data_IF_003954033313
#
_entry.id   IF_003954033313
#
_cell.length_a   1.000
_cell.length_b   1.000
_cell.length_c   1.000
_cell.angle_alpha   90.00
_cell.angle_beta   90.00
_cell.angle_gamma   90.00
#
_symmetry.space_group_name_H-M   'P 1'
#
loop_
_entity.id
_entity.type
_entity.pdbx_description
1 polymer ?
#
# COMPACT_ATOMS: atom_id res chain seq x y z
N UNK A 1 -9.35 -15.53 6.78
CA UNK A 1 -8.71 -15.07 4.98
C UNK A 1 -7.72 -14.62 5.22
N UNK A 2 -6.52 -14.67 4.04
CA UNK A 2 -5.68 -13.80 4.28
C UNK A 2 -5.97 -12.84 3.68
N UNK A 3 -5.33 -11.43 4.17
CA UNK A 3 -5.39 -10.09 3.65
C UNK A 3 -4.40 -9.62 2.86
N UNK A 4 -4.84 -9.90 1.51
CA UNK A 4 -4.48 -9.11 0.75
C UNK A 4 -3.77 -7.99 0.41
N UNK A 5 -3.07 -7.69 -0.25
CA UNK A 5 -2.45 -5.73 -0.35
C UNK A 5 -3.54 -5.16 -0.39
N UNK A 6 -4.67 -5.48 -1.52
CA UNK A 6 -5.59 -4.66 -2.01
C UNK A 6 -6.41 -4.50 -1.30
N UNK A 7 -7.13 -5.79 -0.32
CA UNK A 7 -7.97 -5.77 1.02
C UNK A 7 -7.25 -4.52 1.68
N UNK A 8 -6.03 -4.64 2.39
CA UNK A 8 -5.80 -3.91 3.28
C UNK A 8 -5.23 -2.14 2.86
N UNK A 9 -5.21 -2.42 1.65
CA UNK A 9 -5.02 -0.72 1.59
C UNK A 9 -6.12 -0.41 1.24
N UNK A 10 -7.27 -0.59 0.80
CA UNK A 10 -8.64 -0.16 0.48
C UNK A 10 -9.35 0.03 2.03
N UNK A 11 -9.08 -0.99 2.90
CA UNK A 11 -9.55 -0.70 4.62
C UNK A 11 -8.97 0.79 5.03
N UNK A 12 -7.60 0.85 5.14
CA UNK A 12 -6.94 2.26 5.24
C UNK A 12 -7.39 3.16 4.92
N UNK A 13 -7.28 3.52 3.28
CA UNK A 13 -7.60 4.46 2.37
C UNK A 13 -9.23 4.80 3.25
N UNK A 14 -10.42 4.09 3.74
CA UNK A 14 -11.65 4.41 3.34
C UNK A 14 -11.84 4.99 5.11
N UNK A 15 -10.63 4.72 5.95
CA UNK A 15 -10.71 4.85 6.97
C UNK A 15 -10.33 6.67 7.29
N UNK A 16 -9.02 6.96 6.60
CA UNK A 16 -8.20 7.89 6.46
C UNK A 16 -9.58 8.84 5.30
N UNK A 17 -10.26 8.73 4.44
CA UNK A 17 -11.07 9.31 3.72
C UNK A 17 -12.83 9.76 4.86
N UNK A 18 -12.96 8.88 5.95
CA UNK A 18 -13.93 8.96 6.46
C UNK A 18 -12.94 9.98 7.75
N UNK A 19 -11.96 9.86 8.14
CA UNK A 19 -11.57 10.99 8.74
C UNK A 19 -11.23 12.63 7.79
N UNK A 20 -10.76 12.91 6.46
CA UNK A 20 -11.66 13.59 6.36
C UNK A 20 -12.81 14.41 5.93
N UNK A 21 -13.79 13.07 5.90
CA UNK A 21 -15.14 13.80 6.14
C UNK A 21 -15.71 14.16 7.57
N UNK A 22 -15.02 13.41 8.54
CA UNK A 22 -14.72 14.27 9.80
C UNK A 22 -14.42 15.46 10.07
N UNK A 23 -13.76 15.83 9.31
CA UNK A 23 -12.80 17.03 8.98
C UNK A 23 -11.32 17.15 10.24
N UNK A 24 -10.95 15.92 10.59
CA UNK A 24 -10.09 15.53 11.55
C UNK A 24 -8.70 15.44 10.45
N UNK A 25 -8.78 15.23 9.74
CA UNK A 25 -7.67 16.04 8.57
C UNK A 25 -8.15 16.52 7.12
N UNK A 26 -7.04 17.55 7.04
CA UNK A 26 -6.99 18.01 5.16
C UNK A 26 -6.91 17.25 4.80
N UNK A 27 -7.07 17.80 3.03
CA UNK A 27 -6.87 17.16 1.72
C UNK A 27 -5.90 16.56 1.48
N UNK A 28 -4.57 17.50 1.98
CA UNK A 28 -3.04 17.23 1.39
C UNK A 28 -3.00 16.46 2.28
N UNK A 29 -3.29 16.44 3.95
CA UNK A 29 -2.92 15.08 4.46
C UNK A 29 -3.43 13.57 4.04
N UNK A 30 -4.99 13.75 3.68
CA UNK A 30 -5.51 12.87 3.45
C UNK A 30 -4.88 12.24 1.43
N UNK A 31 -4.35 13.04 0.93
CA UNK A 31 -3.78 12.66 -0.22
C UNK A 31 -1.97 11.88 0.42
N UNK A 32 -1.16 12.53 0.62
CA UNK A 32 0.30 11.99 1.72
C UNK A 32 -0.26 10.64 2.18
N UNK A 33 -1.26 10.86 2.99
CA UNK A 33 -2.24 9.24 3.59
C UNK A 33 -2.18 7.92 2.81
N UNK A 34 -2.87 8.28 1.38
CA UNK A 34 -3.11 7.66 0.39
C UNK A 34 -1.77 6.65 -0.01
N UNK A 35 -0.76 8.08 -0.64
CA UNK A 35 0.29 7.53 -1.50
C UNK A 35 1.09 6.50 -0.67
N UNK A 36 1.30 6.84 0.93
CA UNK A 36 1.82 6.06 1.77
C UNK A 36 1.17 4.80 2.42
N UNK A 37 -0.13 4.88 2.55
CA UNK A 37 -0.75 3.72 2.20
C UNK A 37 -0.41 2.90 1.57
N UNK A 38 -0.83 3.16 -0.21
CA UNK A 38 -1.15 2.46 -1.21
C UNK A 38 0.58 1.75 -1.34
N UNK A 39 1.34 2.58 -1.41
CA UNK A 39 3.23 2.07 -1.19
C UNK A 39 3.46 1.34 -0.06
N UNK A 40 3.24 1.36 1.37
CA UNK A 40 3.19 0.62 2.59
C UNK A 40 2.36 -0.58 2.25
N UNK A 41 1.51 -0.73 1.49
CA UNK A 41 0.87 -2.13 1.38
C UNK A 41 1.55 -2.88 0.77
N UNK A 42 2.36 -2.39 -0.38
CA UNK A 42 3.00 -3.51 -1.11
C UNK A 42 4.35 -3.78 -0.78
N UNK A 43 4.61 -3.24 0.62
CA UNK A 43 6.23 -3.54 1.55
C UNK A 43 5.94 -4.58 1.80
N UNK A 44 4.79 -5.14 3.10
CA UNK A 44 4.45 -6.28 3.44
C UNK A 44 4.43 -7.47 2.32
N UNK A 45 4.01 -7.11 1.20
CA UNK A 45 3.60 -8.69 0.18
C UNK A 45 5.09 -8.85 -0.11
N UNK A 46 6.56 -8.51 0.33
CA UNK A 46 7.51 -8.83 0.00
C UNK A 46 7.93 -9.09 1.40
N UNK A 47 7.59 -8.52 2.43
CA UNK A 47 8.31 -8.94 3.70
C UNK A 47 7.34 -10.50 4.55
N UNK A 48 6.59 -10.87 3.71
CA UNK A 48 5.80 -11.82 4.31
C UNK A 48 5.78 -12.97 3.45
N UNK A 49 5.77 -14.27 4.07
CA UNK A 49 5.72 -15.29 2.95
C UNK A 49 3.78 -15.43 2.69
N UNK A 50 2.78 -14.77 2.89
CA UNK A 50 1.69 -14.70 2.54
C UNK A 50 1.27 -13.81 1.58
N UNK A 51 2.25 -12.66 1.69
CA UNK A 51 2.11 -11.37 1.79
C UNK A 51 1.98 -11.31 -0.22
N UNK A 52 2.52 -11.80 -0.95
CA UNK A 52 2.52 -12.28 -2.34
C UNK A 52 1.76 -13.48 -2.68
N UNK A 53 0.29 -13.52 -3.60
CA UNK A 53 -0.29 -14.76 -3.82
C UNK A 53 1.20 -14.89 -5.13
N UNK A 54 2.11 -14.99 -5.36
CA UNK A 54 3.27 -15.26 -6.07
C UNK A 54 3.82 -16.58 -5.37
N UNK A 55 3.96 -16.33 -3.86
CA UNK A 55 4.72 -17.55 -3.21
C UNK A 55 3.29 -18.31 -3.05
N UNK A 56 2.07 -17.66 -2.61
CA UNK A 56 1.13 -18.78 -2.78
C UNK A 56 1.22 -20.08 -4.28
N UNK A 57 1.40 -19.11 -5.18
CA UNK A 57 1.43 -20.13 -6.46
C UNK A 57 2.34 -21.11 -6.54
N UNK A 58 4.16 -20.09 -6.28
CA UNK A 58 5.34 -21.27 -6.10
C UNK A 58 4.73 -22.00 -4.79
N UNK A 59 3.71 -22.05 -3.90
CA UNK A 59 3.43 -23.21 -3.18
C UNK A 59 2.11 -24.13 -3.31
N UNK A 60 1.18 -23.99 -4.31
CA UNK A 60 0.56 -24.89 -5.34
C UNK A 60 1.39 -25.10 -6.71
N UNK A 61 2.44 -24.74 -6.33
CA UNK A 61 3.19 -25.54 -7.35
C UNK A 61 3.66 -26.84 -7.46
N UNK A 62 3.98 -28.20 -8.15
CA UNK A 62 4.93 -29.30 -7.65
C UNK A 62 6.42 -28.92 -7.55
N UNK A 63 7.11 -27.61 -7.47
CA UNK A 63 7.93 -27.28 -7.10
C UNK A 63 8.16 -27.17 -5.38
N UNK A 64 6.84 -26.70 -4.48
CA UNK A 64 6.72 -26.68 -3.46
C UNK A 64 7.48 -27.67 -2.54
N UNK A 65 6.95 -28.64 -3.10
CA UNK A 65 7.59 -30.31 -2.00
C UNK A 65 9.16 -30.25 -2.45
N UNK A 66 9.77 -30.12 -3.41
CA UNK A 66 10.87 -29.90 -3.71
C UNK A 66 12.27 -29.21 -3.02
N UNK A 67 11.56 -28.18 -3.03
CA UNK A 67 12.21 -27.17 -1.99
C UNK A 67 12.59 -27.18 -0.05
N UNK A 68 11.88 -27.92 0.31
CA UNK A 68 11.09 -28.11 1.58
C UNK A 68 11.22 -26.64 2.24
N UNK A 69 10.64 -25.88 1.87
CA UNK A 69 10.76 -24.28 2.44
C UNK A 69 9.52 -24.02 3.57
N UNK A 70 9.31 -24.35 4.78
CA UNK A 70 8.70 -23.95 5.94
C UNK A 70 7.97 -22.90 6.25
N UNK A 71 7.30 -22.96 6.84
CA UNK A 71 6.52 -21.04 6.83
C UNK A 71 7.50 -20.28 7.72
N UNK A 72 8.77 -20.99 8.35
CA UNK A 72 9.04 -20.49 9.83
C UNK A 72 10.03 -20.08 9.12
N UNK A 73 11.01 -20.64 7.88
CA UNK A 73 12.05 -20.65 7.33
C UNK A 73 11.72 -19.49 6.22
N UNK A 74 10.72 -18.88 5.81
CA UNK A 74 10.34 -17.91 4.78
C UNK A 74 10.42 -16.74 6.00
N UNK A 75 9.57 -16.54 7.08
CA UNK A 75 9.43 -15.55 7.89
C UNK A 75 11.07 -14.87 8.32
N UNK A 76 12.04 -16.27 8.08
CA UNK A 76 12.94 -15.55 8.98
C UNK A 76 14.38 -14.99 7.61
N UNK A 77 13.41 -15.69 6.05
CA UNK A 77 14.22 -14.92 5.00
C UNK A 77 13.90 -13.46 4.67
N UNK A 78 12.43 -13.54 5.27
CA UNK A 78 11.69 -12.16 4.48
C UNK A 78 11.91 -11.13 5.48
N UNK A 79 12.10 -11.16 6.89
CA UNK A 79 12.67 -10.30 7.91
C UNK A 79 13.63 -9.61 7.71
N UNK A 80 14.60 -9.71 7.11
CA UNK A 80 16.13 -8.32 6.97
C UNK A 80 15.26 -8.09 5.95
N UNK A 81 14.80 -8.27 4.51
CA UNK A 81 13.96 -7.02 3.30
C UNK A 81 12.67 -6.43 4.46
N UNK A 82 12.00 -6.95 5.44
CA UNK A 82 11.07 -5.86 6.15
C UNK A 82 11.69 -5.05 6.67
N UNK A 83 12.86 -5.17 7.43
CA UNK A 83 13.61 -4.37 8.16
C UNK A 83 14.01 -3.57 7.10
N UNK A 84 14.80 -3.55 6.22
CA UNK A 84 15.32 -2.48 5.11
C UNK A 84 13.97 -1.93 4.42
N UNK A 85 13.25 -2.46 4.08
CA UNK A 85 11.89 -2.31 3.18
C UNK A 85 11.19 -0.63 4.05
N UNK A 86 11.08 -1.26 5.70
CA UNK A 86 10.15 -0.08 6.43
C UNK A 86 10.82 1.26 6.45
N UNK A 87 12.41 0.74 6.84
CA UNK A 87 13.05 2.07 6.81
C UNK A 87 13.42 2.48 5.28
N UNK A 88 13.65 2.39 4.28
CA UNK A 88 13.80 2.89 3.27
C UNK A 88 12.49 3.33 2.91
N UNK A 89 11.24 2.78 3.35
CA UNK A 89 9.87 3.57 2.94
C UNK A 89 9.84 4.62 4.05
N UNK A 90 10.22 4.90 5.32
CA UNK A 90 9.86 5.62 5.96
C UNK A 90 10.66 6.97 5.69
N UNK A 91 11.98 6.23 5.66
CA UNK A 91 12.90 7.66 4.81
C UNK A 91 12.32 8.37 3.43
N UNK A 92 11.92 7.26 2.48
CA UNK A 92 10.64 7.97 1.66
C UNK A 92 9.56 9.04 1.92
N UNK A 93 8.77 8.36 2.66
CA UNK A 93 7.75 9.70 3.43
C UNK A 93 7.97 10.64 3.92
N UNK A 94 8.99 10.94 4.69
CA UNK A 94 9.28 11.91 5.50
C UNK A 94 10.47 12.50 4.98
N UNK A 95 10.99 12.47 4.04
CA UNK A 95 12.15 13.13 3.49
C UNK A 95 11.80 13.86 2.11
N UNK A 96 11.11 12.76 1.49
CA UNK A 96 10.86 12.86 -0.53
C UNK A 96 9.43 12.88 -0.89
N UNK A 97 8.45 12.26 0.11
CA UNK A 97 6.88 12.40 -0.44
C UNK A 97 6.70 13.88 -0.67
N UNK A 98 6.82 14.79 0.76
CA UNK A 98 6.25 16.16 0.53
C UNK A 98 7.11 17.09 -0.55
N UNK A 99 8.55 17.30 -0.47
CA UNK A 99 9.33 17.99 -1.07
C UNK A 99 9.01 17.67 -2.79
N UNK A 100 9.09 16.03 -3.45
CA UNK A 100 8.84 15.89 -4.62
C UNK A 100 7.75 16.11 -4.89
N UNK A 101 6.28 16.22 -4.07
CA UNK A 101 4.77 16.64 -4.23
C UNK A 101 5.23 18.24 -4.66
N UNK A 102 5.55 19.05 -3.74
CA UNK A 102 5.83 20.26 -3.97
C UNK A 102 6.49 20.65 -5.51
N UNK A 103 7.93 19.95 -5.70
CA UNK A 103 8.71 20.25 -6.82
C UNK A 103 8.02 20.01 -7.99
N UNK A 104 6.74 18.60 -8.43
CA UNK A 104 5.42 18.28 -8.94
C UNK A 104 4.91 19.36 -9.18
N UNK A 105 4.39 19.46 -8.47
CA UNK A 105 3.38 21.00 -8.30
C UNK A 105 3.90 22.21 -9.10
N UNK A 106 5.16 22.52 -8.95
CA UNK A 106 5.67 23.82 -9.25
C UNK A 106 6.00 23.52 -10.86
N UNK A 107 6.46 22.29 -11.40
CA UNK A 107 6.65 21.61 -12.68
C UNK A 107 5.56 21.48 -13.43
N UNK A 108 4.12 21.79 -12.82
CA UNK A 108 3.36 21.55 -13.36
C UNK A 108 2.79 20.25 -13.87
N UNK A 109 3.30 18.86 -13.29
CA UNK A 109 3.21 17.67 -13.11
C UNK A 109 2.02 17.43 -12.71
N UNK A 110 1.58 17.67 -11.24
CA UNK A 110 0.19 17.21 -10.62
C UNK A 110 -0.38 18.84 -10.56
N UNK A 111 -1.57 18.63 -9.86
CA UNK A 111 -2.39 19.69 -9.82
C UNK A 111 -3.12 19.89 -8.79
N UNK A 112 -3.12 20.41 -7.78
CA UNK A 112 -3.96 20.89 -6.68
C UNK A 112 -5.68 21.05 -6.94
N UNK A 113 -6.14 21.01 -8.00
CA UNK A 113 -7.52 21.24 -8.23
C UNK A 113 -8.20 19.74 -7.63
N UNK A 114 -9.24 20.29 -7.50
CA UNK A 114 -10.20 19.23 -6.44
C UNK A 114 -10.29 18.20 -7.81
N UNK A 115 -10.06 17.17 -7.50
CA UNK A 115 -11.09 15.93 -8.16
C UNK A 115 -12.38 16.23 -8.19
N UNK A 116 -13.86 16.37 -9.20
CA UNK A 116 -14.96 16.88 -8.76
C UNK A 116 -15.38 15.13 -8.31
N UNK A 117 -15.94 15.27 -7.14
CA UNK A 117 -16.04 14.32 -6.29
C UNK A 117 -17.30 14.27 -6.90
N UNK A 118 -17.96 14.97 -8.14
CA UNK A 118 -19.43 14.28 -8.81
C UNK A 118 -19.57 13.19 -9.42
N UNK A 119 -18.08 13.42 -9.98
CA UNK A 119 -18.08 11.64 -11.02
C UNK A 119 -17.57 10.65 -10.62
N UNK A 120 -17.38 10.35 -9.41
CA UNK A 120 -17.28 9.00 -8.69
C UNK A 120 -18.69 7.95 -8.42
N UNK A 121 -18.98 7.92 -9.56
CA UNK A 121 -20.38 6.71 -10.06
C UNK A 121 -19.86 5.78 -9.36
N UNK A 122 -20.38 5.59 -8.06
CA UNK A 122 -20.53 4.01 -7.32
C UNK A 122 -20.61 2.98 -8.60
N UNK A 123 -20.39 2.09 -8.77
CA UNK A 123 -20.53 0.88 -9.75
C UNK A 123 -21.78 0.02 -8.68
N UNK A 124 -22.76 0.80 -9.23
CA UNK A 124 -24.29 0.52 -8.69
C UNK A 124 -24.37 -0.78 -8.73
N UNK A 125 -24.56 -1.34 -7.70
CA UNK A 125 -24.71 -3.00 -7.24
C UNK A 125 -25.39 -4.04 -8.04
N UNK A 126 -25.02 -4.65 -9.16
CA UNK A 126 -25.44 -5.18 -9.48
C UNK A 126 -26.55 -6.21 -8.42
N UNK A 127 -27.75 -6.15 -8.60
CA UNK A 127 -29.05 -7.73 -8.09
C UNK A 127 -28.48 -8.68 -8.51
#
# INVERSE_FOLDING_TARGET
MVSDNVFVGTVYINEVKDALIKGVIDREQFDLLAVAINTGTNLPSVATPNGQAAFLFLLTSTLAPLIRLSYGRMVVMAFPYTVVLAIVGMIGIMFFLEPMSAMFLDMGWISDKPIPMDNAVLPAGHH
#
